data_IF_799852907756
#
_entry.id   IF_799852907756
#
_cell.length_a   1.000
_cell.length_b   1.000
_cell.length_c   1.000
_cell.angle_alpha   90.00
_cell.angle_beta   90.00
_cell.angle_gamma   90.00
#
_symmetry.space_group_name_H-M   'P 1'
#
loop_
_entity.id
_entity.type
_entity.pdbx_description
1 polymer ?
#
# COMPACT_ATOMS: atom_id res chain seq x y z
N UNK A 1 -38.20 15.10 19.80
CA UNK A 1 -37.80 14.82 18.25
C UNK A 1 -36.35 14.98 17.95
N UNK A 2 -35.17 14.06 18.51
CA UNK A 2 -33.82 14.15 18.18
C UNK A 2 -33.42 13.75 17.21
N UNK A 3 -33.24 14.94 16.92
CA UNK A 3 -32.46 14.46 15.29
C UNK A 3 -31.59 13.26 15.36
N UNK A 4 -31.61 11.65 15.30
CA UNK A 4 -29.95 10.98 14.53
C UNK A 4 -29.41 11.28 13.74
N UNK A 5 -28.65 12.04 13.76
CA UNK A 5 -27.68 12.27 12.97
C UNK A 5 -26.71 10.59 12.40
N UNK A 6 -27.44 10.04 11.28
CA UNK A 6 -26.60 9.22 10.41
C UNK A 6 -24.91 9.53 10.43
N UNK A 7 -24.23 8.52 10.65
CA UNK A 7 -22.17 8.71 10.56
C UNK A 7 -22.31 7.59 9.50
N UNK A 8 -22.44 8.38 8.00
CA UNK A 8 -22.24 7.37 6.93
C UNK A 8 -21.09 7.17 7.57
N UNK A 9 -20.60 6.02 7.33
CA UNK A 9 -19.72 5.04 6.95
C UNK A 9 -18.95 5.18 5.98
N UNK A 10 -18.08 5.60 5.37
CA UNK A 10 -17.27 5.61 4.23
C UNK A 10 -16.03 4.15 4.44
N UNK A 11 -16.83 3.68 3.24
CA UNK A 11 -16.44 2.41 3.17
C UNK A 11 -15.09 2.38 3.22
N UNK A 12 -13.86 2.21 4.28
CA UNK A 12 -12.57 2.27 4.13
C UNK A 12 -12.40 0.67 2.89
N UNK A 13 -11.47 0.69 1.78
CA UNK A 13 -11.44 -0.35 1.62
C UNK A 13 -10.54 -1.15 2.59
N UNK A 14 -10.48 -2.33 2.95
CA UNK A 14 -9.87 -3.28 4.03
C UNK A 14 -8.33 -3.23 3.24
N UNK A 15 -7.72 -2.47 3.55
CA UNK A 15 -6.12 -1.99 3.66
C UNK A 15 -5.43 -3.15 4.11
N UNK A 16 -5.40 -4.43 3.35
CA UNK A 16 -4.39 -5.36 3.79
C UNK A 16 -3.19 -5.02 4.27
N UNK A 17 -3.30 -5.12 5.56
CA UNK A 17 -1.71 -5.14 6.22
C UNK A 17 -0.30 -5.26 5.19
N UNK A 18 0.49 -4.89 5.61
CA UNK A 18 1.94 -5.01 4.86
C UNK A 18 2.80 -6.02 5.34
N UNK A 19 2.80 -6.68 6.16
CA UNK A 19 2.58 -7.83 7.01
C UNK A 19 2.07 -9.03 6.10
N UNK A 20 0.66 -8.76 5.65
CA UNK A 20 -0.07 -9.80 5.10
C UNK A 20 -0.01 -9.60 3.78
N UNK A 21 0.89 -8.84 3.00
CA UNK A 21 0.67 -8.45 1.95
C UNK A 21 2.48 -9.75 1.50
N UNK A 22 3.24 -9.37 2.20
CA UNK A 22 4.65 -9.74 2.21
C UNK A 22 4.98 -11.47 2.81
N UNK A 23 3.77 -11.99 3.42
CA UNK A 23 3.84 -13.01 4.07
C UNK A 23 2.63 -13.70 2.62
N UNK A 24 1.98 -13.39 1.87
CA UNK A 24 1.25 -13.71 0.91
C UNK A 24 1.98 -14.35 -0.22
N UNK A 25 3.56 -13.63 -0.40
CA UNK A 25 4.40 -13.42 -1.88
C UNK A 25 4.38 -15.33 -1.42
N UNK A 26 4.61 -15.75 -2.69
CA UNK A 26 5.37 -17.18 -3.07
C UNK A 26 6.67 -16.86 -3.21
N UNK A 27 7.58 -18.06 -3.14
CA UNK A 27 9.03 -17.98 -3.28
C UNK A 27 9.61 -17.04 -5.47
N UNK A 28 8.61 -17.76 -5.94
CA UNK A 28 8.52 -16.99 -7.01
C UNK A 28 8.22 -15.51 -7.22
N UNK A 29 7.00 -15.03 -6.38
CA UNK A 29 6.93 -13.76 -6.46
C UNK A 29 8.36 -12.92 -5.78
N UNK A 30 8.94 -13.85 -4.47
CA UNK A 30 9.80 -13.03 -4.53
C UNK A 30 11.14 -12.46 -4.80
N UNK A 31 11.46 -13.49 -5.63
CA UNK A 31 12.54 -13.96 -6.85
C UNK A 31 12.29 -13.10 -8.44
N UNK A 32 10.63 -12.41 -8.29
CA UNK A 32 10.59 -11.48 -9.66
C UNK A 32 11.02 -9.80 -9.35
N UNK A 33 12.11 -9.90 -9.83
CA UNK A 33 12.70 -8.62 -9.86
C UNK A 33 11.56 -7.84 -10.95
N UNK A 34 10.64 -7.83 -11.05
CA UNK A 34 9.40 -7.04 -11.83
C UNK A 34 8.17 -6.76 -11.61
N UNK A 35 7.91 -7.37 -10.06
CA UNK A 35 6.62 -7.65 -9.79
C UNK A 35 5.92 -6.35 -9.47
N UNK A 36 6.98 -5.65 -8.88
CA UNK A 36 6.51 -3.71 -8.72
C UNK A 36 6.83 -2.49 -9.35
N UNK A 37 7.92 -3.31 -10.69
CA UNK A 37 8.38 -1.91 -11.26
C UNK A 37 7.29 -1.26 -12.52
N UNK A 38 6.22 -1.12 -12.36
CA UNK A 38 4.45 -0.33 -12.73
C UNK A 38 3.80 0.21 -11.92
N UNK A 39 4.23 -0.51 -10.45
CA UNK A 39 3.34 -0.14 -9.41
C UNK A 39 3.53 0.87 -9.04
N UNK A 40 5.07 1.49 -8.86
CA UNK A 40 5.12 3.09 -8.26
C UNK A 40 5.46 4.26 -9.15
N UNK A 41 4.87 4.68 -8.66
CA UNK A 41 4.06 5.89 -9.52
C UNK A 41 5.14 7.28 -9.00
N UNK A 42 5.41 8.30 -9.73
CA UNK A 42 5.84 9.45 -9.54
C UNK A 42 5.41 9.91 -8.15
N UNK A 43 5.37 10.77 -7.22
CA UNK A 43 4.88 10.90 -5.82
C UNK A 43 4.87 12.63 -6.62
N UNK A 44 3.83 12.80 -5.71
CA UNK A 44 3.66 13.87 -5.75
C UNK A 44 4.67 15.26 -4.85
N UNK A 45 4.78 16.18 -5.70
CA UNK A 45 5.32 17.27 -4.53
C UNK A 45 4.59 17.98 -3.03
N UNK A 46 3.38 18.08 -3.57
CA UNK A 46 2.54 18.12 -2.74
C UNK A 46 1.21 17.15 -2.16
N UNK A 47 0.51 17.50 -1.20
CA UNK A 47 -0.89 16.61 -0.87
C UNK A 47 -1.86 17.44 -0.12
N UNK A 48 -2.84 16.98 -0.68
CA UNK A 48 -4.08 17.72 -0.27
C UNK A 48 -4.64 17.00 0.96
N UNK A 49 -4.38 16.02 1.58
CA UNK A 49 -4.98 15.12 2.69
C UNK A 49 -3.81 14.03 2.97
N UNK A 50 -3.72 14.33 4.38
CA UNK A 50 -3.03 12.80 4.81
C UNK A 50 -2.96 11.33 4.40
N UNK A 51 -4.11 11.00 3.85
CA UNK A 51 -4.48 9.89 2.86
C UNK A 51 -4.23 9.90 1.65
N UNK A 52 -4.14 10.78 1.09
CA UNK A 52 -3.41 11.34 0.03
C UNK A 52 -2.01 10.99 -0.03
N UNK A 53 -1.29 11.69 0.61
CA UNK A 53 -0.09 11.24 1.08
C UNK A 53 0.15 10.38 1.51
N UNK A 54 -0.31 9.23 2.80
CA UNK A 54 -0.39 7.83 2.87
C UNK A 54 -0.20 7.08 1.55
N UNK A 55 -1.16 7.20 1.11
CA UNK A 55 -1.48 6.51 -0.04
C UNK A 55 -0.49 6.65 -1.61
N UNK A 56 0.35 7.59 -1.43
CA UNK A 56 1.40 8.03 -2.57
C UNK A 56 2.26 6.98 -2.54
N UNK A 57 2.83 7.03 -0.71
CA UNK A 57 3.79 5.89 -0.21
C UNK A 57 3.84 4.13 -0.35
N UNK A 58 2.73 3.73 -0.48
CA UNK A 58 2.16 1.95 -0.17
C UNK A 58 2.76 1.39 -1.37
N UNK A 59 2.87 1.88 -2.39
CA UNK A 59 3.54 1.22 -3.52
C UNK A 59 5.48 1.37 -3.58
N UNK A 60 5.84 2.16 -2.99
CA UNK A 60 7.40 2.39 -2.75
C UNK A 60 7.60 1.79 -1.84
N UNK A 61 7.00 1.47 -0.25
CA UNK A 61 7.39 0.98 0.37
C UNK A 61 7.22 -0.42 0.09
N UNK A 62 6.59 -0.96 -0.37
CA UNK A 62 6.17 -2.46 -0.69
C UNK A 62 7.13 -2.45 -1.79
N UNK A 63 7.42 -2.18 -2.93
CA UNK A 63 8.78 -2.08 -3.86
C UNK A 63 10.30 -2.51 -2.89
N UNK A 64 10.47 -1.45 -1.88
CA UNK A 64 11.23 -1.30 -0.98
C UNK A 64 11.77 -2.28 0.28
N UNK A 65 10.57 -3.32 0.31
CA UNK A 65 10.49 -4.19 0.83
C UNK A 65 10.45 -5.61 0.67
N UNK A 66 9.51 -5.63 -0.70
CA UNK A 66 10.34 -6.84 -2.19
C UNK A 66 11.84 -6.76 -2.15
N UNK A 67 12.32 -5.53 -2.36
CA UNK A 67 14.18 -5.38 -3.39
C UNK A 67 14.79 -5.91 -2.22
N UNK A 68 14.82 -5.46 -0.64
CA UNK A 68 15.30 -5.98 0.35
C UNK A 68 14.98 -7.33 0.68
N UNK A 69 14.17 -8.30 0.79
CA UNK A 69 13.77 -9.61 0.87
C UNK A 69 14.54 -10.10 -0.75
N UNK A 70 14.38 -10.02 -1.86
CA UNK A 70 15.22 -10.41 -2.97
C UNK A 70 16.65 -10.78 -3.16
N UNK A 71 17.70 -9.00 -1.83
CA UNK A 71 19.00 -9.13 -1.87
C UNK A 71 19.69 -10.26 -0.79
N UNK A 72 18.39 -10.22 0.53
CA UNK A 72 18.97 -11.08 1.45
C UNK A 72 18.72 -12.93 0.79
N UNK A 73 18.04 -13.34 -0.46
CA UNK A 73 18.06 -14.47 -0.74
C UNK A 73 19.40 -15.34 -1.69
#
# INVERSE_FOLDING_TARGET
>A
MGMKSKVKQEQVPETRSLVDLVFSWSIRDVLNENLYRNQVQRIPDTFVTLTSYKKSFIPSLVEETHADLLSNL
#
